data_IF_993653017438
#
_entry.id   IF_993653017438
#
_cell.length_a   1.000
_cell.length_b   1.000
_cell.length_c   1.000
_cell.angle_alpha   90.00
_cell.angle_beta   90.00
_cell.angle_gamma   90.00
#
_symmetry.space_group_name_H-M   'P 1'
#
loop_
_entity.id
_entity.type
_entity.pdbx_description
1 polymer ?
#
# COMPACT_ATOMS: atom_id res chain seq x y z
N UNK A 1 -7.90 -6.98 8.84
CA UNK A 1 -9.07 -6.81 8.07
C UNK A 1 -9.43 -6.01 8.39
N UNK A 2 -9.67 -4.96 8.05
CA UNK A 2 -10.99 -4.24 8.68
C UNK A 2 -12.14 -4.45 8.28
N UNK A 3 -13.30 -4.94 8.56
CA UNK A 3 -14.56 -5.25 8.58
C UNK A 3 -15.57 -4.13 7.97
N UNK A 4 -15.31 -2.97 8.29
CA UNK A 4 -16.14 -1.84 7.78
C UNK A 4 -16.25 -1.61 6.77
N UNK A 5 -15.26 -1.41 5.91
CA UNK A 5 -15.26 -1.26 4.28
C UNK A 5 -16.32 -1.96 3.63
N UNK A 6 -16.42 -3.47 3.76
CA UNK A 6 -17.75 -4.19 3.21
C UNK A 6 -18.94 -3.97 3.55
N UNK A 7 -19.13 -2.34 4.43
CA UNK A 7 -20.17 -1.96 4.62
C UNK A 7 -20.88 -1.04 3.60
N UNK A 8 -19.84 -0.66 2.75
CA UNK A 8 -20.08 0.29 1.90
C UNK A 8 -21.06 0.10 0.94
N UNK A 9 -22.25 0.91 0.44
CA UNK A 9 -22.45 0.65 -0.88
C UNK A 9 -22.22 1.64 -2.00
N UNK A 10 -21.39 1.27 -3.02
CA UNK A 10 -20.81 1.98 -3.89
C UNK A 10 -22.54 2.42 -5.04
N UNK A 11 -23.61 1.58 -5.26
CA UNK A 11 -24.29 1.88 -5.79
C UNK A 11 -25.56 2.27 -5.04
N UNK A 12 -25.25 3.33 -4.05
CA UNK A 12 -26.43 3.62 -3.43
C UNK A 12 -26.96 5.35 -4.07
N UNK A 13 -28.55 5.62 -4.77
CA UNK A 13 -28.70 6.26 -4.96
C UNK A 13 -28.04 7.50 -4.35
N UNK A 14 -28.56 7.37 -2.93
CA UNK A 14 -28.98 8.66 -1.56
C UNK A 14 -26.98 8.89 -0.65
N UNK A 15 -26.46 7.95 -1.10
CA UNK A 15 -25.24 8.12 -0.09
C UNK A 15 -24.46 8.11 -0.57
N UNK A 16 -23.49 9.10 -1.03
CA UNK A 16 -21.85 8.71 -1.64
C UNK A 16 -21.26 7.89 -0.85
N UNK A 17 -20.08 7.26 -1.42
CA UNK A 17 -19.16 6.22 -0.69
C UNK A 17 -18.19 7.24 0.53
N UNK A 18 -18.12 8.79 -0.15
CA UNK A 18 -17.41 9.79 1.15
C UNK A 18 -18.67 9.37 2.78
N UNK A 19 -19.88 9.76 2.24
CA UNK A 19 -20.75 10.32 3.33
C UNK A 19 -20.72 8.71 4.33
N UNK A 20 -20.84 7.83 3.45
CA UNK A 20 -20.79 6.19 4.01
C UNK A 20 -19.63 6.12 5.14
N UNK A 21 -18.37 6.45 4.28
CA UNK A 21 -16.94 6.28 5.15
C UNK A 21 -17.55 6.88 6.37
N UNK A 22 -17.50 8.44 6.33
CA UNK A 22 -17.97 9.31 7.18
C UNK A 22 -18.82 8.81 8.59
N UNK A 23 -19.86 7.87 8.04
CA UNK A 23 -21.11 7.48 8.77
C UNK A 23 -20.56 6.06 9.75
N UNK A 24 -19.29 5.51 9.24
CA UNK A 24 -18.94 4.04 9.49
C UNK A 24 -17.43 4.38 10.41
N UNK A 25 -17.08 6.00 10.74
CA UNK A 25 -15.83 6.74 11.09
C UNK A 25 -15.00 5.72 10.17
N UNK A 26 -14.63 5.89 9.06
CA UNK A 26 -13.31 5.07 8.15
C UNK A 26 -13.11 6.38 7.06
N UNK A 27 -11.52 6.10 7.29
CA UNK A 27 -11.08 6.94 6.15
C UNK A 27 -11.48 6.82 4.81
N UNK A 28 -11.72 7.46 3.96
CA UNK A 28 -11.94 7.42 2.56
C UNK A 28 -10.47 6.80 1.77
N UNK A 29 -9.56 7.17 2.52
CA UNK A 29 -8.41 6.01 1.72
C UNK A 29 -8.26 4.63 1.99
N UNK A 30 -8.82 4.63 3.01
CA UNK A 30 -8.56 2.57 3.92
C UNK A 30 -9.84 1.83 3.00
N UNK A 31 -10.84 3.05 2.23
CA UNK A 31 -11.46 1.98 1.56
C UNK A 31 -11.29 1.59 -0.03
N UNK A 32 -10.56 2.86 -0.63
CA UNK A 32 -9.56 2.61 -2.26
C UNK A 32 -9.09 2.10 -1.74
N UNK A 33 -7.98 1.63 -0.79
CA UNK A 33 -6.36 0.73 -0.63
C UNK A 33 -7.00 -0.72 -0.62
N UNK A 34 -6.68 -1.56 -1.34
CA UNK A 34 -6.49 -2.51 -1.52
C UNK A 34 -5.28 -2.85 -1.31
N UNK A 35 -4.77 -4.09 -0.02
CA UNK A 35 -3.83 -4.63 0.52
C UNK A 35 -2.93 -5.42 -0.46
N UNK A 36 -1.81 -4.84 -0.56
CA UNK A 36 -0.84 -5.23 -1.85
C UNK A 36 -0.18 -6.89 -1.15
N UNK A 37 -0.29 -7.77 -0.98
CA UNK A 37 0.61 -8.84 -0.25
C UNK A 37 2.17 -8.62 -0.57
N UNK A 38 2.95 -8.43 0.00
CA UNK A 38 4.39 -8.20 0.03
C UNK A 38 5.59 -9.60 -0.43
N UNK A 39 6.19 -9.49 -1.33
CA UNK A 39 7.25 -11.01 -1.59
C UNK A 39 8.35 -11.38 -0.61
N UNK A 40 8.59 -12.27 -0.64
CA UNK A 40 9.07 -12.84 0.37
C UNK A 40 10.59 -12.07 -0.17
N UNK A 41 11.11 -12.08 -1.05
CA UNK A 41 11.84 -10.71 -1.37
C UNK A 41 12.28 -9.43 -0.54
N UNK A 42 10.61 -8.92 -0.57
CA UNK A 42 10.59 -7.51 -0.43
C UNK A 42 10.44 -7.44 1.35
N UNK A 43 9.92 -8.72 1.65
CA UNK A 43 10.24 -9.02 3.14
C UNK A 43 11.80 -9.24 3.72
N UNK A 44 12.16 -10.02 2.81
CA UNK A 44 13.86 -10.04 3.09
C UNK A 44 14.57 -9.04 2.87
N UNK A 45 14.30 -7.76 2.10
CA UNK A 45 14.72 -6.44 2.02
C UNK A 45 14.55 -5.78 2.90
N UNK A 46 13.44 -5.38 3.59
CA UNK A 46 12.61 -4.99 4.86
C UNK A 46 13.72 -5.31 5.88
N UNK A 47 14.01 -6.28 6.07
CA UNK A 47 14.68 -7.24 7.30
C UNK A 47 16.17 -6.53 7.02
N UNK A 48 16.75 -6.95 6.14
CA UNK A 48 18.05 -6.50 5.64
C UNK A 48 18.43 -4.75 6.48
N UNK A 49 17.56 -3.87 5.70
CA UNK A 49 17.06 -2.69 5.91
C UNK A 49 16.89 -2.16 7.58
N UNK A 50 16.50 -3.02 8.41
CA UNK A 50 16.25 -2.71 9.72
C UNK A 50 17.36 -3.04 10.14
N UNK A 51 18.03 -4.53 9.83
CA UNK A 51 19.62 -4.59 10.71
C UNK A 51 20.48 -3.66 10.57
N UNK A 52 20.63 -2.84 9.33
CA UNK A 52 21.43 -2.18 8.75
C UNK A 52 21.31 -0.88 9.92
N UNK A 53 19.92 -0.22 9.90
CA UNK A 53 19.26 0.91 10.34
C UNK A 53 20.09 0.73 11.72
N UNK A 54 19.54 -0.23 12.60
CA UNK A 54 20.13 -0.91 14.18
C UNK A 54 21.82 -0.99 14.26
N UNK A 55 22.04 -1.07 13.02
CA UNK A 55 23.78 -1.27 13.23
C UNK A 55 24.40 -0.07 13.07
N UNK A 56 24.37 0.87 12.13
CA UNK A 56 24.57 2.07 11.32
C UNK A 56 23.30 3.54 11.77
N UNK A 57 22.87 3.73 13.40
CA UNK A 57 22.15 4.97 13.53
C UNK A 57 22.26 6.20 12.92
N UNK A 58 23.71 6.71 12.13
CA UNK A 58 24.15 7.74 11.34
C UNK A 58 24.15 7.36 10.00
N UNK A 59 23.71 6.31 9.74
CA UNK A 59 22.90 6.61 8.13
C UNK A 59 21.78 6.80 7.77
N UNK A 60 22.02 8.23 7.43
CA UNK A 60 20.67 8.44 6.60
C UNK A 60 20.27 7.72 5.21
N UNK A 61 19.09 8.17 5.04
CA UNK A 61 18.03 7.39 3.75
C UNK A 61 19.11 7.45 2.33
N UNK A 62 19.83 8.35 2.49
CA UNK A 62 20.67 8.27 0.94
C UNK A 62 21.72 6.95 1.01
N UNK A 63 21.82 7.20 1.98
CA UNK A 63 22.97 5.80 1.88
C UNK A 63 22.71 4.10 1.85
N UNK A 64 20.91 4.72 3.32
CA UNK A 64 20.31 3.00 2.93
C UNK A 64 20.03 3.22 1.54
N UNK A 65 19.53 3.64 0.94
CA UNK A 65 18.87 3.46 -0.78
C UNK A 65 20.28 3.01 -1.55
N UNK A 66 21.15 3.97 -1.59
CA UNK A 66 22.12 2.69 -2.37
C UNK A 66 22.64 1.55 -1.99
N UNK A 67 22.26 1.16 -0.77
CA UNK A 67 22.79 0.08 0.01
C UNK A 67 21.32 -1.22 -0.45
N UNK A 68 20.57 -0.43 -0.41
CA UNK A 68 19.04 -1.07 -0.76
C UNK A 68 18.39 -1.27 -2.25
N UNK A 69 19.95 -1.12 -2.92
CA UNK A 69 19.50 -1.16 -4.79
C UNK A 69 20.70 -2.19 -5.05
N UNK A 70 20.80 -3.45 -5.21
CA UNK A 70 21.05 -4.49 -5.14
C UNK A 70 20.54 -4.75 -7.15
N UNK A 71 19.53 -4.26 -7.37
CA UNK A 71 18.57 -4.36 -8.79
C UNK A 71 17.96 -3.78 -8.93
N UNK A 72 18.25 -3.16 -10.31
CA UNK A 72 16.70 -2.64 -11.33
C UNK A 72 15.89 -3.29 -11.90
N UNK A 73 15.05 -3.93 -10.65
CA UNK A 73 14.11 -4.81 -11.41
C UNK A 73 12.52 -4.70 -10.41
N UNK A 74 12.88 -3.41 -9.36
CA UNK A 74 11.65 -2.80 -8.46
C UNK A 74 10.81 -1.84 -9.55
N UNK A 75 10.98 -1.35 -10.87
CA UNK A 75 10.07 -1.31 -11.90
C UNK A 75 9.09 -1.99 -12.79
N UNK A 76 9.38 -2.96 -12.40
CA UNK A 76 8.62 -4.10 -13.74
C UNK A 76 7.24 -4.74 -13.15
N UNK A 77 7.19 -5.00 -12.13
CA UNK A 77 6.26 -6.00 -11.47
C UNK A 77 5.43 -5.30 -10.43
N UNK A 78 5.22 -4.14 -10.53
CA UNK A 78 4.29 -3.02 -9.74
C UNK A 78 3.13 -2.68 -11.31
N UNK A 79 2.84 -3.44 -11.77
CA UNK A 79 1.08 -3.66 -12.42
C UNK A 79 0.79 -4.66 -12.17
N UNK A 80 0.32 -4.71 -11.26
CA UNK A 80 -0.99 -5.52 -10.38
C UNK A 80 -2.23 -5.19 -11.35
N UNK A 81 -3.12 -5.70 -11.72
CA UNK A 81 -4.18 -5.75 -12.99
C UNK A 81 -5.10 -4.40 -12.12
N UNK A 82 -4.65 -3.14 -13.07
CA UNK A 82 -5.56 -2.02 -13.01
C UNK A 82 -7.11 -2.50 -12.66
N UNK A 83 -7.82 -2.26 -12.39
CA UNK A 83 -9.25 -2.56 -12.07
C UNK A 83 -10.01 -1.34 -12.23
N UNK A 84 -9.60 -0.35 -13.37
CA UNK A 84 -10.32 0.58 -13.74
C UNK A 84 -10.16 0.53 -15.49
N UNK A 85 -11.13 -0.27 -15.92
CA UNK A 85 -11.55 -0.15 -17.35
C UNK A 85 -13.26 -0.49 -17.31
N UNK A 86 -13.77 0.14 -16.56
CA UNK A 86 -15.28 0.58 -16.37
C UNK A 86 -15.96 1.61 -16.54
N UNK A 87 -15.55 2.26 -17.98
CA UNK A 87 -16.22 3.57 -18.03
C UNK A 87 -16.53 3.10 -19.85
N UNK A 88 -17.98 2.80 -20.12
CA UNK A 88 -18.79 2.71 -20.90
C UNK A 88 -19.16 4.40 -20.72
#
# INVERSE_FOLDING_TARGET
MSTSAKLIDPNDPQLSIGRQCELLGLARSSYYYQPVAVSEEDLMLMRLLDEQYTRTPFYGTRKMTKLAQPTRLWSRTQTGPSPASHDG
#
